data_IF_287321955577
#
_entry.id   IF_287321955577
#
_cell.length_a   1.000
_cell.length_b   1.000
_cell.length_c   1.000
_cell.angle_alpha   90.00
_cell.angle_beta   90.00
_cell.angle_gamma   90.00
#
_symmetry.space_group_name_H-M   'P 1'
#
loop_
_entity.id
_entity.type
_entity.pdbx_description
1 polymer ?
#
# COMPACT_ATOMS: atom_id res chain seq x y z
N UNK A 1 -4.05 -20.85 23.24
CA UNK A 1 -3.78 -20.99 22.31
C UNK A 1 -4.54 -20.01 20.84
N UNK A 2 -5.42 -19.93 20.79
CA UNK A 2 -6.28 -19.64 20.12
C UNK A 2 -6.46 -17.70 19.92
N UNK A 3 -6.24 -17.21 20.68
CA UNK A 3 -6.27 -16.10 21.08
C UNK A 3 -4.84 -15.19 20.61
N UNK A 4 -3.43 -15.93 20.86
CA UNK A 4 -2.34 -15.42 20.57
C UNK A 4 -1.76 -15.57 18.89
N UNK A 5 -2.68 -16.27 18.21
CA UNK A 5 -3.01 -16.54 16.79
C UNK A 5 -3.51 -15.16 16.14
N UNK A 6 -4.50 -14.88 17.15
CA UNK A 6 -5.54 -13.68 16.41
C UNK A 6 -4.44 -12.34 16.68
N UNK A 7 -3.96 -12.09 18.04
CA UNK A 7 -3.04 -11.01 17.96
C UNK A 7 -2.19 -11.12 17.52
N UNK A 8 -1.37 -11.90 16.76
CA UNK A 8 -0.33 -12.29 15.90
C UNK A 8 -0.40 -11.98 14.58
N UNK A 9 -1.64 -12.11 14.12
CA UNK A 9 -2.59 -11.74 12.40
C UNK A 9 -2.84 -10.04 12.94
N UNK A 10 -3.27 -9.61 13.79
CA UNK A 10 -3.38 -7.94 13.17
C UNK A 10 -2.17 -7.10 13.61
N UNK A 11 -1.30 -7.09 14.27
CA UNK A 11 0.20 -6.91 13.95
C UNK A 11 0.32 -6.68 12.73
N UNK A 12 0.69 -7.64 11.98
CA UNK A 12 1.37 -7.24 10.33
C UNK A 12 0.20 -6.22 9.80
N UNK A 13 -0.90 -6.78 10.30
CA UNK A 13 -1.96 -5.83 9.30
C UNK A 13 -2.04 -4.33 9.87
N UNK A 14 -1.31 -3.98 11.16
CA UNK A 14 -1.43 -2.78 11.66
C UNK A 14 0.21 -1.93 10.66
N UNK A 15 0.66 -3.09 10.65
CA UNK A 15 2.49 -2.41 10.21
C UNK A 15 2.24 -2.12 8.88
N UNK A 16 1.19 -3.05 7.87
CA UNK A 16 1.24 -2.79 6.58
C UNK A 16 0.13 -1.35 6.39
N UNK A 17 -0.77 -1.00 7.81
CA UNK A 17 -1.49 -0.16 7.48
C UNK A 17 -0.79 1.15 7.49
N UNK A 18 -0.10 1.14 8.34
CA UNK A 18 1.11 2.46 9.28
C UNK A 18 2.03 2.70 7.58
N UNK A 19 2.79 1.57 7.16
CA UNK A 19 3.49 1.43 6.03
C UNK A 19 2.58 1.83 4.79
N UNK A 20 1.52 1.70 4.18
CA UNK A 20 0.86 2.06 3.59
C UNK A 20 0.26 3.54 4.00
N UNK A 21 -0.03 4.06 4.94
CA UNK A 21 -0.28 5.86 5.42
C UNK A 21 0.43 6.49 5.28
N UNK A 22 1.93 5.84 5.36
CA UNK A 22 3.21 6.97 5.57
C UNK A 22 3.21 6.88 3.88
N UNK A 23 3.07 6.29 3.10
CA UNK A 23 3.43 5.89 1.99
C UNK A 23 2.06 6.72 0.81
N UNK A 24 1.18 6.91 1.44
CA UNK A 24 -0.66 7.70 1.13
C UNK A 24 -0.46 9.07 1.56
N UNK A 25 0.62 9.13 2.61
CA UNK A 25 1.01 10.95 2.43
C UNK A 25 1.94 11.53 1.82
N UNK A 26 2.87 10.72 1.18
CA UNK A 26 4.36 11.01 0.48
C UNK A 26 2.85 11.37 -0.70
N UNK A 27 2.44 10.09 -1.50
CA UNK A 27 1.64 10.16 -2.78
C UNK A 27 1.12 10.97 -2.97
N UNK A 28 0.45 11.77 -1.94
CA UNK A 28 -0.60 12.61 -1.73
C UNK A 28 -0.06 14.11 -2.21
N UNK A 29 0.97 14.48 -1.29
CA UNK A 29 1.69 15.64 -1.33
C UNK A 29 2.75 15.61 -2.65
N UNK A 30 3.33 14.24 -3.40
CA UNK A 30 3.65 13.97 -4.64
C UNK A 30 2.70 14.21 -6.01
N UNK A 31 1.26 13.60 -5.46
CA UNK A 31 0.12 14.13 -6.45
C UNK A 31 0.16 15.63 -6.82
N UNK A 32 -0.24 16.07 -5.20
CA UNK A 32 -0.69 18.07 -5.57
C UNK A 32 0.68 18.42 -6.27
N UNK A 33 1.93 18.28 -6.22
CA UNK A 33 3.13 19.30 -6.96
C UNK A 33 2.63 18.78 -7.89
N UNK A 34 2.55 17.27 -8.62
CA UNK A 34 2.20 17.13 -9.97
C UNK A 34 1.35 17.91 -10.68
N UNK A 35 0.05 18.08 -9.92
CA UNK A 35 -1.19 18.69 -10.61
C UNK A 35 -1.03 20.31 -10.47
N UNK A 36 -0.21 21.04 -9.77
CA UNK A 36 0.89 22.14 -10.00
C UNK A 36 1.03 22.29 -10.75
N UNK A 37 2.28 21.84 -11.06
CA UNK A 37 2.90 21.43 -12.11
C UNK A 37 2.31 20.76 -13.79
N UNK A 38 0.91 20.52 -13.69
CA UNK A 38 0.64 19.86 -15.27
C UNK A 38 1.02 18.65 -15.59
N UNK A 39 1.73 17.72 -14.71
CA UNK A 39 2.35 16.78 -14.68
C UNK A 39 1.10 15.58 -15.10
N UNK A 40 1.47 15.00 -16.57
CA UNK A 40 0.53 13.93 -17.08
C UNK A 40 0.17 12.85 -16.75
N UNK A 41 -1.29 12.95 -16.58
CA UNK A 41 -2.02 11.89 -15.92
C UNK A 41 -1.71 10.55 -15.42
N UNK A 42 -0.75 9.92 -16.20
CA UNK A 42 0.55 8.64 -16.27
C UNK A 42 0.78 8.60 -15.32
N UNK A 43 1.72 9.82 -15.12
CA UNK A 43 2.50 9.61 -14.24
C UNK A 43 2.19 10.01 -12.45
N UNK A 44 1.09 10.35 -12.15
CA UNK A 44 0.19 10.52 -11.13
C UNK A 44 0.02 9.24 -10.91
N UNK A 45 -0.46 8.54 -11.50
CA UNK A 45 -0.67 7.28 -11.51
C UNK A 45 -0.06 6.06 -11.02
N UNK A 46 1.27 6.68 -11.17
CA UNK A 46 2.45 5.09 -10.37
C UNK A 46 2.80 6.09 -9.43
N UNK A 47 2.87 7.24 -9.26
CA UNK A 47 2.76 8.10 -7.68
C UNK A 47 1.90 7.90 -6.92
N UNK A 48 0.22 7.56 -7.36
CA UNK A 48 -0.40 6.95 -6.05
C UNK A 48 -0.49 5.70 -5.75
N UNK A 49 -0.07 4.74 -7.21
CA UNK A 49 -0.14 3.37 -6.47
C UNK A 49 1.50 2.82 -6.25
N UNK A 50 2.11 2.92 -6.54
CA UNK A 50 3.56 2.63 -6.64
C UNK A 50 4.03 3.42 -5.17
N UNK A 51 4.09 4.26 -4.75
CA UNK A 51 4.81 4.81 -3.31
C UNK A 51 3.90 3.94 -2.76
N UNK A 52 2.43 3.89 -2.90
CA UNK A 52 1.41 3.51 -1.46
C UNK A 52 1.67 1.69 -1.42
N UNK A 53 1.92 1.11 -2.46
CA UNK A 53 2.56 0.04 -2.68
C UNK A 53 3.53 -0.12 -1.69
N UNK A 54 5.00 0.13 -2.54
CA UNK A 54 6.20 0.53 -1.50
C UNK A 54 5.92 0.80 -0.04
N UNK A 55 5.09 1.48 0.82
CA UNK A 55 5.20 1.59 1.91
C UNK A 55 4.32 0.35 2.45
N UNK A 56 2.96 0.00 1.80
CA UNK A 56 2.60 -0.96 2.64
C UNK A 56 3.31 -2.45 2.68
N UNK A 57 3.99 -2.61 1.40
CA UNK A 57 5.02 -3.98 1.14
C UNK A 57 6.30 -3.57 2.54
N UNK A 58 6.63 -2.74 2.14
CA UNK A 58 7.89 -2.42 3.25
C UNK A 58 7.26 -2.58 4.91
N UNK A 59 5.93 -2.12 4.72
CA UNK A 59 5.36 -2.24 6.58
C UNK A 59 5.38 -3.50 7.01
N UNK A 60 4.14 -3.96 5.98
CA UNK A 60 4.25 -5.61 5.98
C UNK A 60 5.53 -6.85 6.43
N UNK A 61 6.77 -6.39 5.93
CA UNK A 61 8.22 -6.36 5.97
C UNK A 61 8.89 -6.52 7.19
N UNK A 62 8.46 -4.88 7.91
CA UNK A 62 9.23 -4.86 9.35
C UNK A 62 8.12 -5.65 10.37
N UNK A 63 6.67 -5.50 10.33
CA UNK A 63 6.00 -6.41 11.01
C UNK A 63 6.67 -7.71 11.14
N UNK A 64 6.73 -8.12 10.38
CA UNK A 64 7.19 -9.66 10.02
C UNK A 64 8.32 -10.21 10.92
N UNK A 65 9.55 -8.84 10.90
CA UNK A 65 10.79 -9.10 11.07
C UNK A 65 11.10 -8.97 12.38
N UNK A 66 9.99 -8.00 13.33
CA UNK A 66 9.63 -7.90 14.77
C UNK A 66 9.24 -8.57 15.52
N UNK A 67 8.38 -9.58 14.67
CA UNK A 67 7.84 -10.97 14.88
C UNK A 67 8.33 -12.02 15.51
N UNK A 68 9.57 -12.18 14.51
CA UNK A 68 10.72 -12.86 14.36
C UNK A 68 11.33 -12.76 15.47
N UNK A 69 11.95 -11.64 15.42
CA UNK A 69 12.96 -11.11 16.71
C UNK A 69 12.31 -11.25 17.28
N UNK A 70 10.71 -11.25 18.30
CA UNK A 70 10.38 -11.74 19.10
C UNK A 70 9.83 -13.40 19.94
N UNK A 71 10.14 -13.85 18.66
CA UNK A 71 9.61 -15.17 18.70
C UNK A 71 11.24 -15.94 19.03
N UNK A 72 12.28 -15.39 18.19
CA UNK A 72 13.72 -15.66 18.81
C UNK A 72 13.89 -15.57 20.35
N UNK A 73 13.54 -14.45 21.01
CA UNK A 73 13.68 -14.34 22.06
C UNK A 73 12.89 -15.29 23.24
N UNK A 74 11.63 -15.66 23.07
CA UNK A 74 11.02 -15.83 23.66
C UNK A 74 11.37 -17.58 23.78
N UNK A 75 11.73 -18.24 22.27
CA UNK A 75 12.24 -19.20 21.88
C UNK A 75 13.63 -19.80 22.79
N UNK A 76 14.24 -18.59 22.64
CA UNK A 76 16.15 -18.65 23.80
C UNK A 76 15.50 -18.65 25.41
N UNK A 77 14.12 -17.78 25.74
CA UNK A 77 13.89 -18.56 27.07
C UNK A 77 13.63 -20.23 27.27
N UNK A 78 12.98 -20.61 26.06
CA UNK A 78 12.43 -21.85 26.07
C UNK A 78 13.60 -23.07 26.21
N UNK A 79 14.50 -22.60 25.05
CA UNK A 79 15.32 -23.52 24.49
C UNK A 79 16.48 -23.98 25.57
N UNK A 80 16.22 -23.37 26.00
CA UNK A 80 17.35 -23.35 27.57
C UNK A 80 17.52 -24.72 27.96
N UNK A 81 16.17 -26.08 27.77
CA UNK A 81 15.79 -27.39 27.65
C UNK A 81 15.97 -28.10 26.84
N UNK A 82 16.18 -27.86 25.76
CA UNK A 82 16.60 -28.64 24.28
C UNK A 82 17.46 -27.79 22.95
N UNK A 83 18.67 -28.98 22.75
CA UNK A 83 19.73 -28.30 21.96
C UNK A 83 18.91 -28.36 20.58
N UNK A 84 19.77 -26.88 20.47
CA UNK A 84 19.84 -26.17 19.28
C UNK A 84 19.98 -27.09 17.56
N UNK A 85 19.03 -26.78 17.03
CA UNK A 85 18.84 -27.21 15.52
C UNK A 85 18.90 -25.74 14.82
N UNK A 86 20.65 -25.87 14.28
CA UNK A 86 20.27 -24.80 13.84
C UNK A 86 19.82 -24.46 12.30
N UNK A 87 19.15 -24.05 12.09
CA UNK A 87 18.21 -22.87 10.79
C UNK A 87 18.99 -22.08 9.94
N UNK A 88 18.77 -22.31 8.56
CA UNK A 88 19.34 -21.81 6.92
C UNK A 88 19.62 -20.30 7.26
N UNK A 89 20.49 -19.82 6.97
CA UNK A 89 20.37 -18.25 7.55
C UNK A 89 19.91 -17.73 5.58
N UNK A 90 19.49 -18.46 4.74
CA UNK A 90 18.73 -18.22 3.53
C UNK A 90 16.90 -18.11 3.82
N UNK A 91 16.32 -17.17 4.90
CA UNK A 91 15.13 -17.05 4.59
C UNK A 91 14.90 -16.64 3.35
N UNK A 92 13.76 -16.94 2.39
CA UNK A 92 13.31 -16.82 1.38
C UNK A 92 12.13 -15.00 1.32
N UNK A 93 13.14 -14.63 1.08
CA UNK A 93 12.80 -12.68 0.88
C UNK A 93 11.39 -13.08 -0.20
N UNK A 94 11.19 -13.49 -1.06
CA UNK A 94 10.33 -13.41 -1.71
C UNK A 94 8.89 -13.69 -0.78
N UNK A 95 9.33 -14.77 0.30
CA UNK A 95 7.85 -15.17 1.15
C UNK A 95 8.06 -13.81 1.82
N UNK A 96 8.36 -13.15 2.80
CA UNK A 96 8.23 -11.78 3.46
C UNK A 96 7.72 -10.84 2.84
N UNK A 97 8.33 -10.68 1.46
CA UNK A 97 7.54 -9.68 0.38
C UNK A 97 5.96 -9.89 0.03
N UNK A 98 5.31 -11.00 0.66
CA UNK A 98 4.22 -11.40 0.11
C UNK A 98 3.23 -10.24 0.17
N UNK A 99 2.59 -10.04 -0.81
CA UNK A 99 1.41 -8.98 -0.99
C UNK A 99 0.12 -9.97 -0.33
N UNK A 100 -0.50 -9.42 0.56
CA UNK A 100 -1.65 -9.78 1.60
C UNK A 100 -3.04 -9.26 0.56
N UNK A 101 -4.48 -9.77 0.63
CA UNK A 101 -5.65 -9.20 -0.03
C UNK A 101 -5.93 -7.86 1.06
N UNK A 102 -5.45 -7.85 2.30
CA UNK A 102 -5.60 -6.81 3.23
C UNK A 102 -4.40 -5.57 2.33
N UNK A 103 -3.15 -5.53 2.10
CA UNK A 103 -2.11 -5.01 1.56
C UNK A 103 -2.92 -4.08 0.38
N UNK A 104 -3.91 -5.12 -0.64
CA UNK A 104 -4.22 -4.77 -1.63
C UNK A 104 -5.43 -3.88 -1.55
N UNK A 105 -5.93 -3.70 -0.73
CA UNK A 105 -7.46 -3.37 -0.33
C UNK A 105 -7.24 -2.20 0.52
N UNK A 106 -5.79 -2.01 1.13
CA UNK A 106 -5.17 -0.09 1.69
C UNK A 106 -4.67 0.53 0.26
N UNK A 107 -4.07 -0.01 -0.51
CA UNK A 107 -3.50 0.23 -1.73
C UNK A 107 -4.27 0.98 -2.15
N UNK A 108 -5.73 0.15 -2.81
CA UNK A 108 -6.78 0.36 -3.67
C UNK A 108 -7.56 1.71 -2.73
N UNK A 109 -7.75 1.74 -1.75
CA UNK A 109 -7.97 2.68 -0.77
C UNK A 109 -7.40 4.55 -0.78
N UNK A 110 -6.31 3.62 -0.34
CA UNK A 110 -5.33 5.18 0.41
C UNK A 110 -4.77 5.71 -1.41
N UNK A 111 -4.89 4.49 -2.56
CA UNK A 111 -4.41 5.21 -4.05
C UNK A 111 -5.86 6.63 -4.52
N UNK A 112 -6.99 6.08 -4.45
CA UNK A 112 -8.35 6.82 -4.41
C UNK A 112 -8.26 7.60 -3.42
N UNK A 113 -7.86 7.65 -2.47
CA UNK A 113 -8.13 9.07 -1.33
C UNK A 113 -6.85 10.12 -1.70
N UNK A 114 -5.49 9.59 -2.35
CA UNK A 114 -4.36 10.35 -2.13
C UNK A 114 -5.01 11.43 -3.74
N UNK A 115 -5.69 10.62 -4.49
CA UNK A 115 -6.02 11.69 -5.56
C UNK A 115 -7.29 12.56 -5.47
N UNK A 116 -8.10 11.86 -4.86
CA UNK A 116 -8.98 13.10 -4.11
C UNK A 116 -8.70 14.01 -3.24
N UNK A 117 -7.47 13.69 -2.12
CA UNK A 117 -7.19 14.52 -1.08
C UNK A 117 -6.34 15.98 -2.05
N UNK A 118 -5.46 15.42 -3.05
CA UNK A 118 -4.53 16.20 -3.66
C UNK A 118 -4.85 16.79 -4.80
N UNK A 119 -6.27 16.89 -5.28
CA UNK A 119 -7.26 17.56 -5.86
C UNK A 119 -8.44 18.62 -4.87
N UNK A 120 -8.35 18.26 -4.03
CA UNK A 120 -8.66 19.25 -2.68
C UNK A 120 -7.58 19.97 -2.59
N UNK A 121 -6.07 19.66 -2.01
CA UNK A 121 -5.43 20.80 -1.88
C UNK A 121 -5.43 21.46 -2.93
N UNK A 122 -5.23 20.97 -4.12
CA UNK A 122 -5.04 22.12 -5.07
C UNK A 122 -5.96 23.21 -5.54
N UNK A 123 -7.02 22.56 -5.27
CA UNK A 123 -7.95 23.51 -5.45
C UNK A 123 -8.41 24.52 -4.59
N UNK A 124 -8.20 24.15 -3.20
CA UNK A 124 -7.53 24.52 -1.86
C UNK A 124 -6.55 26.01 -2.14
N UNK A 125 -5.81 25.66 -2.44
CA UNK A 125 -4.72 26.63 -3.02
C UNK A 125 -5.31 27.70 -4.18
N UNK A 126 -6.16 26.92 -4.89
CA UNK A 126 -6.01 27.93 -6.23
C UNK A 126 -7.24 29.32 -5.74
N UNK A 127 -8.48 28.48 -4.82
CA UNK A 127 -9.60 29.20 -4.66
C UNK A 127 -9.07 30.22 -3.10
N UNK A 128 -8.27 30.16 -2.30
CA UNK A 128 -7.34 30.77 -1.59
C UNK A 128 -6.43 31.97 -2.36
N UNK A 129 -6.08 32.09 -3.22
CA UNK A 129 -5.17 32.98 -4.68
C UNK A 129 -7.15 33.61 -5.17
N UNK A 130 -8.14 33.70 -4.63
CA UNK A 130 -8.92 34.29 -5.98
C UNK A 130 -9.39 35.40 -4.44
N UNK A 131 -9.88 34.62 -2.62
CA UNK A 131 -10.60 34.49 -2.04
C UNK A 131 -9.23 34.82 -0.70
N UNK A 132 -8.43 35.69 -0.70
CA UNK A 132 -7.34 35.80 0.20
C UNK A 132 -7.93 36.32 1.66
N UNK A 133 -8.96 37.00 2.17
CA UNK A 133 -9.68 37.54 3.24
C UNK A 133 -10.02 35.93 3.95
N UNK A 134 -10.49 34.91 3.22
CA UNK A 134 -11.20 33.95 4.23
C UNK A 134 -9.73 32.90 4.30
N UNK A 135 -10.25 31.71 5.42
CA UNK A 135 -9.09 31.30 5.94
C UNK A 135 -8.96 29.59 5.30
N UNK A 136 -7.69 29.45 4.52
CA UNK A 136 -7.66 28.39 4.17
C UNK A 136 -8.25 27.11 4.72
N UNK A 137 -8.78 26.81 5.75
CA UNK A 137 -8.94 25.58 6.61
C UNK A 137 -10.52 25.76 5.94
N UNK A 138 -11.04 27.07 6.06
CA UNK A 138 -12.66 27.33 5.42
C UNK A 138 -12.76 26.87 4.11
N UNK A 139 -11.60 27.08 2.87
CA UNK A 139 -11.53 26.81 1.29
C UNK A 139 -11.36 25.56 1.50
N UNK A 140 -10.72 25.17 2.26
CA UNK A 140 -10.33 23.51 2.32
C UNK A 140 -11.71 22.98 2.24
N UNK A 141 -12.24 22.83 3.51
CA UNK A 141 -13.36 22.38 3.91
C UNK A 141 -14.92 22.31 2.94
N UNK A 142 -14.32 23.42 2.33
CA UNK A 142 -15.97 23.99 1.47
C UNK A 142 -15.36 23.30 0.04
N UNK A 143 -14.59 22.91 -0.85
CA UNK A 143 -13.83 22.42 -1.74
C UNK A 143 -14.20 20.69 -1.15
N UNK A 144 -13.88 20.24 -0.22
CA UNK A 144 -13.64 18.53 0.38
C UNK A 144 -15.13 18.70 -0.09
N UNK A 145 -16.46 19.20 0.51
CA UNK A 145 -17.65 19.25 0.80
C UNK A 145 -18.46 19.00 -0.87
N UNK A 146 -18.02 20.00 -1.78
CA UNK A 146 -18.39 20.41 -2.71
C UNK A 146 -17.51 20.02 -3.84
N UNK A 147 -16.86 19.18 -4.16
CA UNK A 147 -15.36 19.09 -5.31
C UNK A 147 -16.33 18.21 -6.34
N UNK A 148 -17.54 17.63 -5.94
CA UNK A 148 -18.43 16.56 -7.08
C UNK A 148 -19.36 17.52 -7.64
N UNK A 149 -19.94 19.09 -7.17
CA UNK A 149 -20.48 19.96 -7.74
C UNK A 149 -20.06 20.75 -8.66
N UNK A 150 -18.98 20.96 -8.11
CA UNK A 150 -18.43 21.73 -9.55
C UNK A 150 -17.73 21.02 -10.70
N UNK A 151 -18.73 21.18 -11.70
CA UNK A 151 -18.28 20.50 -12.69
C UNK A 151 -17.17 20.30 -13.89
N UNK A 152 -15.93 20.73 -13.91
CA UNK A 152 -14.79 20.96 -14.07
C UNK A 152 -14.05 20.04 -13.35
N UNK A 153 -14.18 20.10 -11.65
CA UNK A 153 -13.57 19.21 -11.08
C UNK A 153 -13.67 18.10 -10.69
N UNK A 154 -15.16 18.03 -10.83
CA UNK A 154 -15.79 16.19 -10.92
C UNK A 154 -15.30 15.65 -12.25
N UNK A 155 -15.21 16.54 -13.08
CA UNK A 155 -14.99 15.29 -14.61
C UNK A 155 -13.46 15.26 -14.62
N UNK A 156 -12.60 16.02 -14.03
CA UNK A 156 -11.47 15.52 -14.05
C UNK A 156 -10.78 14.67 -12.67
N UNK A 157 -11.76 14.53 -11.71
CA UNK A 157 -11.26 13.41 -10.64
C UNK A 157 -11.67 12.24 -11.03
N UNK A 158 -12.92 12.23 -11.70
CA UNK A 158 -13.38 10.95 -12.36
C UNK A 158 -12.70 10.34 -13.06
N UNK A 159 -12.10 11.04 -14.52
CA UNK A 159 -11.44 10.95 -15.53
C UNK A 159 -9.79 10.06 -14.62
N UNK A 160 -9.40 10.47 -13.18
CA UNK A 160 -8.07 10.16 -13.18
C UNK A 160 -8.51 8.23 -12.10
N UNK A 161 -9.43 8.60 -11.74
CA UNK A 161 -10.12 7.40 -10.73
C UNK A 161 -10.54 6.43 -11.52
N UNK A 162 -11.35 6.92 -13.30
CA UNK A 162 -11.42 5.83 -13.97
C UNK A 162 -10.13 4.61 -14.55
N UNK A 163 -9.15 5.80 -14.75
CA UNK A 163 -7.80 5.72 -15.30
C UNK A 163 -6.88 4.64 -13.94
N UNK A 164 -7.51 4.72 -13.18
CA UNK A 164 -6.68 4.24 -11.85
C UNK A 164 -7.52 3.00 -11.83
N UNK A 165 -8.35 2.99 -11.94
CA UNK A 165 -9.03 1.80 -11.61
C UNK A 165 -8.87 1.20 -13.03
N UNK A 166 -8.96 1.02 -14.40
CA UNK A 166 -8.24 -0.02 -15.34
C UNK A 166 -6.77 -0.46 -14.83
N UNK A 167 -5.94 1.01 -14.18
CA UNK A 167 -4.37 0.26 -13.95
C UNK A 167 -4.22 -0.62 -12.49
N UNK A 168 -5.06 -0.43 -11.94
CA UNK A 168 -5.08 -1.43 -10.84
C UNK A 168 -5.91 -3.01 -11.43
N UNK A 169 -7.07 -2.86 -12.01
CA UNK A 169 -6.99 -3.79 -12.63
C UNK A 169 -6.32 -4.66 -12.98
N UNK A 170 -5.53 -4.12 -14.27
CA UNK A 170 -3.71 -4.83 -14.73
C UNK A 170 -3.36 -4.87 -14.02
N UNK A 171 -3.12 -4.39 -12.71
CA UNK A 171 -1.97 -5.20 -11.73
C UNK A 171 -1.99 -5.87 -10.96
N UNK A 172 -3.60 -6.31 -10.69
CA UNK A 172 -3.92 -7.49 -10.18
C UNK A 172 -4.00 -8.47 -10.42
N UNK A 173 -4.58 -8.37 -12.00
CA UNK A 173 -4.39 -9.69 -13.04
C UNK A 173 -2.94 -10.13 -13.27
N UNK A 174 -1.90 -8.89 -13.35
CA UNK A 174 -0.61 -9.54 -13.18
C UNK A 174 0.10 -9.94 -12.06
N UNK A 175 -0.12 -9.95 -11.12
CA UNK A 175 0.12 -10.18 -9.63
C UNK A 175 -0.57 -11.87 -9.68
N UNK A 176 -1.80 -11.93 -10.44
CA UNK A 176 -2.36 -13.22 -10.15
C UNK A 176 -1.89 -14.16 -11.53
N UNK A 177 -1.56 -13.71 -12.70
CA UNK A 177 -0.52 -14.69 -13.22
C UNK A 177 1.38 -15.02 -13.11
N UNK A 178 1.40 -13.87 -12.25
CA UNK A 178 2.95 -14.55 -11.62
C UNK A 178 2.79 -15.26 -10.58
N UNK A 179 1.85 -15.46 -9.56
CA UNK A 179 0.97 -16.33 -8.80
C UNK A 179 1.13 -17.64 -9.37
N UNK A 180 -0.06 -17.67 -10.24
CA UNK A 180 0.20 -18.70 -11.00
C UNK A 180 1.15 -19.71 -11.58
N UNK A 181 2.18 -18.48 -12.27
CA UNK A 181 3.57 -19.15 -13.21
C UNK A 181 4.65 -19.89 -11.54
N UNK A 182 4.52 -19.06 -10.52
CA UNK A 182 5.58 -19.25 -9.43
C UNK A 182 4.88 -20.95 -9.06
N UNK A 183 3.29 -20.86 -8.92
CA UNK A 183 3.05 -22.34 -8.24
C UNK A 183 3.42 -23.17 -9.10
N UNK A 184 3.18 -23.16 -10.47
CA UNK A 184 3.47 -24.47 -11.65
C UNK A 184 4.63 -24.91 -11.55
N UNK A 185 5.74 -23.92 -11.49
CA UNK A 185 7.25 -23.86 -11.12
C UNK A 185 7.48 -24.88 -10.64
N UNK A 186 7.07 -24.41 -8.91
CA UNK A 186 6.89 -25.02 -7.75
C UNK A 186 6.70 -26.67 -7.33
N UNK A 187 5.16 -26.79 -8.18
CA UNK A 187 4.95 -27.71 -8.27
C UNK A 187 5.54 -29.28 -9.24
N UNK A 188 6.01 -28.29 -10.46
CA UNK A 188 6.65 -29.29 -11.46
C UNK A 188 8.38 -29.84 -10.66
N UNK A 189 8.82 -28.85 -9.85
CA UNK A 189 9.94 -29.17 -9.35
C UNK A 189 9.67 -30.35 -8.29
N UNK A 190 8.88 -29.88 -7.42
CA UNK A 190 8.25 -31.23 -6.66
C UNK A 190 8.05 -32.84 -6.98
N UNK A 191 7.37 -32.92 -8.43
CA UNK A 191 7.36 -33.82 -9.05
C UNK A 191 8.67 -34.06 -9.64
N UNK A 192 9.56 -33.41 -10.06
CA UNK A 192 10.69 -34.16 -10.51
C UNK A 192 12.22 -34.48 -9.41
N UNK A 193 11.91 -33.64 -8.13
CA UNK A 193 12.42 -34.11 -6.79
C UNK A 193 11.79 -35.60 -6.30
N UNK A 194 10.81 -36.13 -6.60
CA UNK A 194 10.30 -37.42 -5.95
C UNK A 194 10.65 -38.74 -7.07
N UNK A 195 10.75 -37.92 -8.27
CA UNK A 195 11.68 -39.19 -9.49
C UNK A 195 13.32 -39.44 -8.88
N UNK A 196 13.70 -38.89 -8.33
CA UNK A 196 15.24 -39.72 -8.12
C UNK A 196 15.37 -40.08 -6.33
#
# INVERSE_FOLDING_TARGET
MKSENIFNKNENKLYTFLGGFLGFIIATVLCFFAAQNNIRHIIVMFLAVGIIDIGAIFGNFFGKKKKEKIREINSWNESEKIGKVKKSKFNNLYGELEINIFSIAIMCAFSYLAIYLSEVLNLAVIFEKQYPDVKFFDILIEVATNIFNIGWARRYLVIYWLFLTIFVVMFIIAIFIERRKIKKMKDGNRKAGDLF
#
